data_IF_115204469273
#
_entry.id   IF_115204469273
#
_cell.length_a   1.000
_cell.length_b   1.000
_cell.length_c   1.000
_cell.angle_alpha   90.00
_cell.angle_beta   90.00
_cell.angle_gamma   90.00
#
_symmetry.space_group_name_H-M   'P 1'
#
loop_
_entity.id
_entity.type
_entity.pdbx_description
1 polymer ?
#
# COMPACT_ATOMS: atom_id res chain seq x y z
N UNK A 1 2.16 -1.89 28.43
CA UNK A 1 3.37 -1.95 27.36
C UNK A 1 3.84 -2.84 27.32
N UNK A 2 4.32 -3.99 27.95
CA UNK A 2 5.28 -4.79 27.94
C UNK A 2 4.55 -5.75 27.11
N UNK A 3 3.01 -6.36 26.99
CA UNK A 3 2.37 -7.98 26.20
C UNK A 3 2.70 -7.05 24.86
N UNK A 4 2.12 -5.96 25.18
CA UNK A 4 2.34 -5.09 23.30
C UNK A 4 3.59 -5.43 22.42
N UNK A 5 4.78 -4.88 22.70
CA UNK A 5 5.90 -4.84 22.33
C UNK A 5 6.54 -6.31 21.61
N UNK A 6 5.91 -7.28 23.17
CA UNK A 6 6.67 -8.37 23.19
C UNK A 6 5.91 -9.21 21.98
N UNK A 7 4.41 -8.74 21.84
CA UNK A 7 3.68 -9.57 20.72
C UNK A 7 3.90 -9.41 19.09
N UNK A 8 4.15 -7.78 18.73
CA UNK A 8 4.58 -7.28 17.70
C UNK A 8 5.95 -7.62 17.88
N UNK A 9 7.02 -7.98 18.31
CA UNK A 9 8.07 -8.95 18.01
C UNK A 9 7.72 -9.83 17.57
N UNK A 10 6.95 -10.83 18.51
CA UNK A 10 6.55 -12.13 17.79
C UNK A 10 5.34 -12.10 16.21
N UNK A 11 4.86 -11.36 16.12
CA UNK A 11 4.46 -10.90 14.41
C UNK A 11 5.28 -10.80 13.65
N UNK A 12 6.47 -9.95 13.95
CA UNK A 12 7.07 -9.21 12.69
C UNK A 12 8.76 -10.45 12.76
N UNK A 13 8.56 -11.61 13.63
CA UNK A 13 9.47 -12.70 13.08
C UNK A 13 8.49 -13.57 12.86
N UNK A 14 7.10 -13.88 13.04
CA UNK A 14 5.99 -15.00 12.73
C UNK A 14 6.08 -14.13 10.52
N UNK A 15 6.28 -13.03 10.42
CA UNK A 15 6.21 -12.33 8.80
C UNK A 15 7.59 -13.06 8.07
N UNK A 16 8.93 -13.26 8.89
CA UNK A 16 10.28 -13.52 8.45
C UNK A 16 9.76 -14.93 8.54
N UNK A 17 9.40 -15.87 9.03
CA UNK A 17 9.22 -17.64 9.25
C UNK A 17 8.13 -17.83 8.66
N UNK A 18 7.55 -17.00 7.66
CA UNK A 18 6.39 -17.80 7.01
C UNK A 18 6.71 -16.66 5.67
N UNK A 19 7.60 -16.21 5.55
CA UNK A 19 8.15 -15.66 4.39
C UNK A 19 7.20 -14.99 3.51
N UNK A 20 6.42 -13.67 4.11
CA UNK A 20 6.08 -13.35 4.31
C UNK A 20 6.37 -11.42 4.22
N UNK A 21 7.29 -11.36 4.68
CA UNK A 21 8.24 -10.38 4.91
C UNK A 21 8.83 -10.46 3.32
N UNK A 22 9.70 -11.50 2.93
CA UNK A 22 10.25 -12.20 1.86
C UNK A 22 9.60 -11.36 0.66
N UNK A 23 8.52 -12.41 0.63
CA UNK A 23 7.56 -11.96 -0.97
C UNK A 23 7.25 -10.76 -0.82
N UNK A 24 7.06 -9.97 -0.14
CA UNK A 24 6.45 -8.62 -0.01
C UNK A 24 7.91 -7.51 -0.37
N UNK A 25 8.87 -7.81 -0.26
CA UNK A 25 9.52 -6.85 -0.43
C UNK A 25 10.83 -7.25 -1.32
N UNK A 26 10.60 -8.70 -2.16
CA UNK A 26 10.95 -8.87 -3.49
C UNK A 26 10.54 -8.67 -4.35
N UNK A 27 8.89 -8.45 -4.29
CA UNK A 27 8.35 -7.74 -5.30
C UNK A 27 8.18 -6.42 -5.84
N UNK A 28 8.50 -5.53 -4.29
CA UNK A 28 8.93 -4.05 -4.63
C UNK A 28 10.13 -4.22 -4.50
N UNK A 29 11.09 -4.43 -4.42
CA UNK A 29 12.35 -4.57 -5.06
C UNK A 29 12.44 -5.04 -6.44
N UNK A 30 11.71 -5.57 -6.71
CA UNK A 30 11.87 -5.82 -8.38
C UNK A 30 10.80 -4.88 -9.16
N UNK A 31 9.85 -4.51 -8.80
CA UNK A 31 9.10 -3.01 -9.31
C UNK A 31 10.53 -2.11 -8.97
N UNK A 32 10.85 -1.65 -7.79
CA UNK A 32 11.67 -0.74 -7.70
C UNK A 32 13.39 -1.11 -8.98
N UNK A 33 13.47 -1.84 -9.14
CA UNK A 33 14.57 -2.12 -10.46
C UNK A 33 14.02 -1.99 -11.62
N UNK A 34 12.47 -2.63 -12.07
CA UNK A 34 11.86 -2.46 -13.28
C UNK A 34 11.25 -1.02 -13.57
N UNK A 35 11.27 -0.23 -12.82
CA UNK A 35 10.49 0.87 -13.38
C UNK A 35 11.24 2.15 -13.65
N UNK A 36 12.70 2.20 -13.57
CA UNK A 36 13.69 3.13 -14.45
C UNK A 36 13.98 2.60 -15.28
N UNK A 37 14.03 1.03 -15.36
CA UNK A 37 14.89 0.76 -16.62
C UNK A 37 13.41 0.58 -17.82
N UNK A 38 12.70 0.41 -17.57
CA UNK A 38 11.08 0.19 -18.57
C UNK A 38 11.16 1.63 -18.92
N UNK A 39 10.99 2.50 -18.10
CA UNK A 39 11.09 4.04 -18.60
C UNK A 39 11.97 4.32 -19.52
N UNK A 40 13.70 3.61 -19.24
CA UNK A 40 14.51 4.31 -20.03
C UNK A 40 14.35 3.69 -21.23
N UNK A 41 13.71 2.79 -21.29
CA UNK A 41 14.50 1.74 -22.81
C UNK A 41 12.95 1.63 -23.17
N UNK A 42 11.48 1.93 -22.57
CA UNK A 42 10.16 1.99 -23.87
C UNK A 42 10.62 2.37 -24.93
N UNK A 43 11.37 3.58 -25.60
CA UNK A 43 10.99 4.18 -26.85
C UNK A 43 12.23 3.06 -27.24
N UNK A 44 13.00 2.70 -26.91
CA UNK A 44 14.03 1.69 -28.31
C UNK A 44 13.32 0.69 -28.09
N UNK A 45 12.29 -0.02 -27.62
CA UNK A 45 11.46 -1.32 -27.35
C UNK A 45 10.06 -0.63 -28.34
N UNK A 46 9.37 0.27 -28.50
CA UNK A 46 8.83 0.47 -29.75
C UNK A 46 9.40 0.68 -30.72
N UNK A 47 10.50 1.43 -31.15
CA UNK A 47 10.98 1.48 -31.85
C UNK A 47 11.21 0.26 -32.90
N UNK A 48 11.85 -1.02 -32.01
CA UNK A 48 12.04 -1.94 -32.97
C UNK A 48 10.98 -3.09 -33.13
N UNK A 49 9.76 -2.62 -32.40
CA UNK A 49 8.28 -3.51 -32.66
C UNK A 49 8.01 -2.92 -33.56
N UNK A 50 7.84 -1.57 -34.39
CA UNK A 50 7.57 -0.90 -35.88
C UNK A 50 7.76 -1.64 -36.85
N UNK A 51 6.94 -1.68 -37.82
CA UNK A 51 7.42 -2.03 -39.21
C UNK A 51 8.10 -1.31 -40.02
N UNK A 52 9.14 -1.84 -40.67
CA UNK A 52 9.99 -0.69 -41.46
C UNK A 52 9.22 0.65 -42.60
N UNK A 53 9.45 1.31 -41.84
CA UNK A 53 8.59 2.79 -42.73
C UNK A 53 7.88 3.54 -41.63
N UNK A 54 7.92 3.16 -40.41
CA UNK A 54 6.74 4.34 -39.50
C UNK A 54 8.26 4.57 -38.48
N UNK A 55 8.29 5.84 -38.83
CA UNK A 55 9.03 6.92 -37.71
C UNK A 55 8.08 7.67 -37.17
N UNK A 56 8.02 7.15 -35.36
CA UNK A 56 7.33 8.00 -34.64
C UNK A 56 8.11 8.29 -34.08
N UNK A 57 8.68 9.75 -33.68
CA UNK A 57 9.49 10.38 -32.71
C UNK A 57 8.54 10.44 -31.68
N UNK A 58 9.44 9.31 -30.68
CA UNK A 58 8.62 9.52 -28.88
C UNK A 58 10.15 10.62 -28.89
N UNK A 59 8.94 10.88 -27.83
CA UNK A 59 9.52 12.07 -26.89
C UNK A 59 11.12 11.41 -25.90
N UNK A 60 11.94 11.96 -25.55
CA UNK A 60 12.87 11.47 -24.88
C UNK A 60 12.27 11.03 -23.50
N UNK A 61 12.17 9.78 -22.56
CA UNK A 61 12.60 9.66 -21.14
C UNK A 61 12.62 10.65 -20.59
N UNK A 62 12.06 10.99 -19.41
CA UNK A 62 12.35 11.67 -18.30
C UNK A 62 12.24 11.10 -16.93
N UNK A 63 13.28 11.43 -15.89
CA UNK A 63 13.18 11.31 -14.45
C UNK A 63 11.36 10.71 -14.26
N UNK A 64 10.44 11.56 -15.05
CA UNK A 64 8.99 11.54 -14.26
C UNK A 64 8.11 10.70 -14.83
N UNK A 65 9.01 9.90 -16.19
CA UNK A 65 8.48 8.68 -16.37
C UNK A 65 8.56 7.61 -15.85
N UNK A 66 9.56 7.47 -15.08
CA UNK A 66 10.41 6.32 -13.81
C UNK A 66 9.26 6.26 -12.73
N UNK A 67 9.35 7.97 -12.37
CA UNK A 67 8.37 7.46 -10.68
C UNK A 67 6.71 7.42 -11.58
N UNK A 68 6.30 7.58 -12.72
CA UNK A 68 5.07 7.05 -13.60
C UNK A 68 4.74 5.63 -13.51
N UNK A 69 5.68 5.60 -13.82
CA UNK A 69 5.58 3.54 -13.78
C UNK A 69 5.57 2.83 -12.00
N UNK A 70 6.72 3.82 -11.61
CA UNK A 70 6.25 3.26 -10.04
C UNK A 70 5.27 3.44 -9.34
N UNK A 71 4.71 4.84 -9.64
CA UNK A 71 3.30 5.24 -9.14
C UNK A 71 2.41 4.35 -9.46
N UNK A 72 2.36 3.95 -11.12
CA UNK A 72 1.35 2.78 -11.48
C UNK A 72 1.84 1.13 -10.93
N UNK A 73 2.51 0.93 -10.67
CA UNK A 73 3.16 -0.69 -10.61
C UNK A 73 2.79 -0.76 -9.04
N UNK A 74 2.91 0.05 -8.00
CA UNK A 74 2.68 0.14 -6.90
C UNK A 74 1.44 -0.13 -6.87
N UNK A 75 0.28 1.04 -7.20
CA UNK A 75 -1.08 1.08 -7.18
C UNK A 75 -1.57 0.29 -7.74
N UNK A 76 -1.45 -0.77 -8.99
CA UNK A 76 -2.59 -1.57 -10.03
C UNK A 76 -1.93 -2.92 -9.38
N UNK A 77 -0.42 -3.03 -9.29
CA UNK A 77 0.00 -4.52 -8.87
C UNK A 77 0.65 -4.51 -7.02
N UNK A 78 1.18 -3.79 -6.67
CA UNK A 78 2.05 -3.35 -5.16
C UNK A 78 0.32 -3.17 -4.10
N UNK A 79 -0.38 -2.84 -4.85
CA UNK A 79 -1.46 -3.09 -3.44
C UNK A 79 -2.26 -3.97 -3.53
N UNK A 80 -2.56 -4.52 -4.87
CA UNK A 80 -2.99 -6.10 -4.64
C UNK A 80 -2.15 -6.53 -4.17
N UNK A 81 -1.40 -6.72 -4.15
CA UNK A 81 -0.40 -8.13 -3.37
C UNK A 81 0.08 -7.78 -1.94
N UNK A 82 0.24 -6.52 -1.22
CA UNK A 82 -0.12 -6.46 0.17
C UNK A 82 -1.61 -6.95 0.59
N UNK A 83 -3.01 -6.49 -0.04
CA UNK A 83 -4.31 -7.06 0.88
C UNK A 83 -3.95 -8.43 -0.08
N UNK A 84 -3.57 -9.01 -0.32
CA UNK A 84 -3.28 -10.49 -0.85
C UNK A 84 -2.47 -11.37 0.58
N UNK A 85 -0.95 -10.58 0.61
CA UNK A 85 -0.30 -10.86 1.53
C UNK A 85 -0.95 -10.46 3.07
N UNK A 86 -1.51 -9.95 3.33
CA UNK A 86 -2.12 -9.16 4.26
C UNK A 86 -3.62 -9.92 4.94
N UNK A 87 -4.56 -10.36 3.97
CA UNK A 87 -5.29 -10.96 4.12
C UNK A 87 -6.06 -11.81 5.13
N UNK A 88 -4.50 -12.58 5.41
CA UNK A 88 -4.67 -14.30 6.28
C UNK A 88 -4.36 -13.56 7.54
N UNK A 89 -4.24 -12.32 7.81
CA UNK A 89 -3.30 -11.65 9.09
C UNK A 89 -3.60 -12.28 10.69
N UNK A 90 -4.94 -11.92 10.56
CA UNK A 90 -6.06 -12.06 11.21
C UNK A 90 -7.29 -13.26 11.48
N UNK A 91 -7.37 -13.43 10.29
CA UNK A 91 -8.39 -14.30 10.20
C UNK A 91 -7.79 -16.04 10.23
N UNK A 92 -6.47 -16.03 9.38
CA UNK A 92 -6.20 -17.59 9.93
C UNK A 92 -6.03 -17.94 11.36
N UNK A 93 -5.64 -17.07 12.06
CA UNK A 93 -5.43 -17.07 13.32
C UNK A 93 -6.72 -17.52 14.12
N UNK A 94 -7.47 -16.83 13.97
CA UNK A 94 -9.03 -17.04 14.19
C UNK A 94 -10.09 -18.40 13.97
N UNK A 95 -9.38 -18.46 12.68
CA UNK A 95 -10.11 -19.85 12.11
C UNK A 95 -9.59 -21.16 12.49
N UNK A 96 -7.91 -20.88 12.81
CA UNK A 96 -7.00 -22.45 13.68
C UNK A 96 -7.79 -22.45 14.93
N UNK A 97 -7.93 -21.11 15.87
CA UNK A 97 -8.26 -20.96 16.73
C UNK A 97 -6.62 -20.49 17.99
N UNK A 98 -6.13 -20.58 17.29
CA UNK A 98 -4.31 -20.41 17.83
C UNK A 98 -4.68 -18.91 18.64
N UNK A 99 -5.15 -17.97 18.34
CA UNK A 99 -5.66 -16.61 19.34
C UNK A 99 -6.24 -17.02 20.51
N UNK A 100 -7.28 -18.25 20.53
CA UNK A 100 -7.50 -18.58 21.60
C UNK A 100 -6.42 -18.70 22.87
N UNK A 101 -5.83 -19.42 22.42
CA UNK A 101 -4.58 -19.64 23.88
C UNK A 101 -4.08 -18.50 24.21
N UNK A 102 -3.78 -17.59 23.20
CA UNK A 102 -2.78 -16.67 23.74
C UNK A 102 -4.33 -15.51 24.55
N UNK A 103 -5.15 -15.81 24.17
CA UNK A 103 -6.67 -14.60 25.13
C UNK A 103 -6.64 -15.30 26.48
N UNK A 104 -7.27 -16.66 26.38
CA UNK A 104 -7.30 -17.34 27.69
C UNK A 104 -5.60 -16.88 28.79
N UNK A 105 -4.18 -16.99 28.13
CA UNK A 105 -3.42 -16.28 28.95
C UNK A 105 -3.28 -14.63 29.33
N UNK A 106 -4.28 -14.27 29.06
CA UNK A 106 -3.92 -12.61 29.40
C UNK A 106 -4.25 -11.87 28.30
N UNK A 107 -3.45 -12.17 27.17
CA UNK A 107 -3.33 -11.10 26.29
C UNK A 107 -4.68 -10.47 25.84
N UNK A 108 -4.76 -9.10 25.73
CA UNK A 108 -5.62 -8.09 25.36
C UNK A 108 -6.25 -8.32 24.38
N UNK A 109 -7.40 -8.41 23.28
CA UNK A 109 -7.74 -8.30 22.18
C UNK A 109 -7.28 -6.92 21.78
N UNK A 110 -7.01 -5.89 22.39
CA UNK A 110 -6.84 -4.50 22.13
C UNK A 110 -5.52 -5.32 21.33
N UNK A 111 -4.50 -5.67 22.33
CA UNK A 111 -3.21 -5.32 22.07
C UNK A 111 -2.79 -6.49 20.68
N UNK A 112 -3.65 -7.76 20.65
CA UNK A 112 -3.57 -8.04 19.63
C UNK A 112 -4.21 -7.27 18.28
N UNK A 113 -5.14 -6.58 18.15
CA UNK A 113 -5.56 -5.84 16.94
C UNK A 113 -3.92 -4.82 16.57
N UNK A 114 -3.99 -3.94 17.49
CA UNK A 114 -2.76 -2.83 17.31
C UNK A 114 -1.24 -3.56 16.75
N UNK A 115 -0.72 -4.49 17.74
CA UNK A 115 0.04 -5.22 17.35
C UNK A 115 0.12 -5.47 15.80
N UNK A 116 -0.91 -6.14 15.46
CA UNK A 116 -0.96 -6.95 14.06
C UNK A 116 -1.40 -5.44 13.26
N UNK A 117 -1.76 -4.27 13.34
CA UNK A 117 -1.86 -3.25 12.68
C UNK A 117 -0.38 -2.48 12.03
N UNK A 118 0.33 -2.70 13.71
CA UNK A 118 1.68 -1.79 13.43
C UNK A 118 2.63 -2.95 12.70
N UNK A 119 2.83 -3.74 13.35
CA UNK A 119 3.75 -4.85 12.37
C UNK A 119 3.60 -4.96 11.20
N UNK A 120 1.89 -4.95 10.57
CA UNK A 120 1.88 -4.97 9.00
C UNK A 120 2.59 -3.29 8.60
N UNK A 121 2.39 -2.47 9.19
CA UNK A 121 2.66 -1.31 8.88
C UNK A 121 4.15 -0.89 8.62
N UNK A 122 5.08 -1.72 9.84
CA UNK A 122 6.04 -1.47 9.49
C UNK A 122 6.83 -2.55 8.58
N UNK A 123 6.40 -3.52 8.14
CA UNK A 123 6.58 -4.61 6.86
C UNK A 123 5.95 -3.77 5.76
N UNK A 124 4.89 -3.24 5.83
CA UNK A 124 4.71 -2.16 4.67
C UNK A 124 5.79 -1.19 4.24
N UNK A 125 5.98 -0.15 5.57
CA UNK A 125 7.09 0.74 5.22
C UNK A 125 8.44 0.42 4.98
N UNK A 126 8.69 -0.79 5.19
CA UNK A 126 9.92 -1.11 4.85
C UNK A 126 10.05 -1.61 3.06
N UNK A 127 8.95 -2.34 3.26
CA UNK A 127 9.15 -3.05 1.34
C UNK A 127 8.69 -1.73 0.55
N UNK A 128 7.88 -0.83 0.64
CA UNK A 128 7.67 0.38 -0.14
C UNK A 128 8.50 1.47 -0.45
N UNK A 129 8.90 1.66 0.75
CA UNK A 129 10.30 2.93 0.88
C UNK A 129 11.69 2.12 0.37
N UNK A 130 12.06 0.87 0.24
CA UNK A 130 12.96 -0.06 -0.04
C UNK A 130 12.89 0.28 -1.80
N UNK A 131 11.62 -0.05 -1.99
CA UNK A 131 10.94 0.32 -3.64
C UNK A 131 11.51 1.32 -4.16
N UNK A 132 10.81 2.47 -3.15
CA UNK A 132 11.47 4.21 -3.66
C UNK A 132 12.45 4.01 -3.71
N UNK A 133 13.49 3.77 -2.50
CA UNK A 133 14.98 4.14 -2.55
C UNK A 133 15.37 3.34 -3.98
N UNK A 134 15.16 2.06 -4.25
CA UNK A 134 16.02 1.64 -5.71
C UNK A 134 15.35 2.50 -6.36
N UNK A 135 13.94 2.74 -7.57
CA UNK A 135 13.48 3.44 -8.16
C UNK A 135 14.34 4.88 -7.60
N UNK A 136 14.67 5.80 -7.28
CA UNK A 136 15.39 6.68 -6.85
C UNK A 136 16.47 6.82 -7.39
N UNK A 137 17.30 5.78 -6.88
CA UNK A 137 19.18 5.76 -7.28
C UNK A 137 19.32 5.34 -8.56
N UNK A 138 18.43 4.31 -8.96
CA UNK A 138 18.70 3.82 -10.62
C UNK A 138 18.13 5.24 -11.19
N UNK A 139 16.60 6.09 -10.86
CA UNK A 139 16.36 7.27 -11.51
C UNK A 139 17.61 7.93 -11.72
N UNK A 140 18.42 8.45 -10.95
CA UNK A 140 19.37 9.40 -10.81
C UNK A 140 20.79 8.84 -11.69
N UNK A 141 20.72 7.40 -11.70
CA UNK A 141 22.17 7.03 -12.63
C UNK A 141 21.28 7.79 -14.06
N UNK A 142 20.36 7.32 -14.52
CA UNK A 142 20.22 7.59 -15.72
C UNK A 142 19.73 8.97 -15.94
N UNK A 143 19.10 9.76 -15.09
CA UNK A 143 18.45 11.48 -15.39
C UNK A 143 19.25 12.21 -14.13
N UNK A 144 20.88 12.14 -14.08
CA UNK A 144 21.58 13.31 -13.58
C UNK A 144 21.40 14.72 -13.03
N UNK A 145 20.30 15.45 -13.99
CA UNK A 145 20.11 16.38 -13.69
C UNK A 145 18.74 17.12 -13.29
N UNK A 146 17.93 16.47 -13.19
CA UNK A 146 16.69 16.93 -12.95
C UNK A 146 16.34 16.41 -11.66
N UNK A 147 15.52 17.61 -10.99
CA UNK A 147 15.08 18.06 -9.50
C UNK A 147 13.63 17.29 -9.43
N UNK A 148 13.20 16.58 -8.77
CA UNK A 148 11.66 16.20 -8.60
C UNK A 148 11.43 16.67 -7.30
N UNK A 149 10.37 17.71 -7.45
CA UNK A 149 9.79 18.34 -6.27
C UNK A 149 8.75 17.54 -5.72
N UNK A 150 8.69 18.01 -4.40
CA UNK A 150 7.08 16.97 -3.92
C UNK A 150 7.03 15.24 -3.86
N UNK A 151 8.62 15.22 -4.35
CA UNK A 151 8.57 13.60 -4.11
C UNK A 151 7.98 12.53 -2.98
N UNK A 152 8.58 13.18 -1.48
CA UNK A 152 8.32 12.46 -0.84
C UNK A 152 7.09 13.20 -0.25
N UNK A 153 5.89 13.92 -0.20
CA UNK A 153 4.81 14.45 -0.50
C UNK A 153 4.33 13.11 -1.07
N UNK A 154 4.50 13.04 -2.18
CA UNK A 154 4.12 12.39 -2.95
C UNK A 154 3.97 10.35 -2.92
N UNK A 155 5.49 10.28 -2.35
CA UNK A 155 5.27 9.16 -1.31
C UNK A 155 4.55 8.91 -0.64
N UNK A 156 4.96 9.79 0.27
CA UNK A 156 3.73 8.95 1.30
C UNK A 156 1.94 9.70 1.43
N UNK A 157 1.62 9.76 -0.09
CA UNK A 157 0.08 9.97 -0.34
C UNK A 157 -0.64 8.11 -0.30
N UNK A 158 0.71 7.64 -0.97
CA UNK A 158 0.47 5.92 -1.62
C UNK A 158 0.81 5.04 -0.24
N UNK A 159 2.02 5.99 0.64
CA UNK A 159 1.87 5.04 1.80
C UNK A 159 0.92 5.07 2.57
N UNK A 160 0.26 6.46 3.12
CA UNK A 160 -0.99 6.41 3.58
C UNK A 160 -1.94 5.46 3.40
N UNK A 161 -2.51 5.32 1.96
CA UNK A 161 -3.40 4.97 1.28
C UNK A 161 -3.08 3.40 1.31
N UNK A 162 -1.83 2.70 1.23
CA UNK A 162 -1.32 1.68 2.01
C UNK A 162 -2.27 0.94 3.43
N UNK A 163 -1.59 2.13 4.30
CA UNK A 163 -2.06 2.06 5.84
C UNK A 163 -3.22 1.75 6.05
N UNK A 164 -3.99 2.46 5.13
CA UNK A 164 -5.44 2.37 5.44
C UNK A 164 -6.10 1.20 4.24
N UNK A 165 -5.64 0.28 3.93
CA UNK A 165 -6.06 -1.02 3.33
C UNK A 165 -5.63 -1.50 4.90
N UNK A 166 -4.57 -2.02 4.91
CA UNK A 166 -3.98 -2.77 6.16
C UNK A 166 -5.04 -2.53 7.16
N UNK A 167 -5.78 -1.35 7.24
CA UNK A 167 -6.66 -1.13 8.17
C UNK A 167 -7.85 -1.69 8.05
N UNK A 168 -8.63 -1.51 7.09
CA UNK A 168 -9.43 -2.65 6.34
C UNK A 168 -9.19 -3.93 6.27
N UNK A 169 -8.51 -4.46 6.15
CA UNK A 169 -7.80 -5.91 5.71
C UNK A 169 -8.02 -6.45 7.42
N UNK A 170 -7.94 -6.08 8.39
CA UNK A 170 -7.76 -6.17 10.06
C UNK A 170 -9.26 -6.48 10.15
N UNK A 171 -10.14 -5.48 9.85
CA UNK A 171 -11.50 -5.18 9.90
C UNK A 171 -12.37 -6.78 9.25
N UNK A 172 -12.03 -6.61 8.10
CA UNK A 172 -12.56 -7.55 7.11
C UNK A 172 -11.73 -9.15 8.00
N UNK A 173 -11.14 -9.05 8.24
CA UNK A 173 -10.27 -10.62 8.88
C UNK A 173 -11.06 -10.85 10.00
N UNK A 174 -11.62 -9.73 11.06
CA UNK A 174 -12.02 -9.92 12.25
C UNK A 174 -14.18 -10.17 11.65
N UNK A 175 -14.58 -9.71 10.70
CA UNK A 175 -15.49 -9.67 10.63
C UNK A 175 -16.25 -11.23 9.95
N UNK A 176 -15.40 -11.50 9.01
CA UNK A 176 -15.45 -12.40 8.17
C UNK A 176 -14.76 -14.40 8.68
N UNK A 177 -13.83 -13.86 9.69
CA UNK A 177 -12.74 -15.12 9.97
C UNK A 177 -12.13 -15.76 8.97
N UNK A 178 -12.17 -15.49 7.63
CA UNK A 178 -11.32 -16.10 6.08
C UNK A 178 -10.88 -15.01 5.67
N UNK A 179 -9.80 -15.80 4.70
CA UNK A 179 -8.55 -14.57 4.00
C UNK A 179 -9.76 -14.17 2.72
N UNK A 180 -10.23 -14.59 1.87
CA UNK A 180 -11.30 -14.54 1.16
C UNK A 180 -12.18 -13.60 1.44
N UNK A 181 -12.71 -13.78 3.03
CA UNK A 181 -13.84 -12.53 3.64
C UNK A 181 -12.95 -11.04 3.48
N UNK A 182 -11.73 -11.68 4.44
CA UNK A 182 -11.27 -10.28 3.75
C UNK A 182 -10.61 -8.88 3.08
N UNK A 183 -9.94 -10.06 1.36
CA UNK A 183 -10.06 -9.65 0.40
C UNK A 183 -11.23 -9.13 0.20
N UNK A 184 -12.96 -9.65 -0.12
CA UNK A 184 -13.60 -8.95 -0.57
C UNK A 184 -13.82 -7.99 0.18
N UNK A 185 -13.56 -8.17 1.07
CA UNK A 185 -14.09 -6.77 2.06
C UNK A 185 -13.39 -5.19 1.49
N UNK A 186 -12.11 -5.62 1.56
CA UNK A 186 -11.51 -4.32 1.24
C UNK A 186 -11.83 -4.23 -0.16
N UNK A 187 -11.88 -5.27 -1.37
CA UNK A 187 -12.14 -5.02 -2.81
C UNK A 187 -13.90 -3.98 -2.53
N UNK A 188 -14.79 -4.34 -1.42
CA UNK A 188 -16.04 -3.62 -1.72
C UNK A 188 -15.85 -2.18 -1.10
N UNK A 189 -14.57 -2.23 -0.57
CA UNK A 189 -14.31 -0.64 0.27
C UNK A 189 -13.77 0.29 -1.45
N UNK A 190 -12.37 -0.64 -1.79
CA UNK A 190 -11.79 0.20 -2.99
C UNK A 190 -12.89 0.18 -3.93
N UNK A 191 -13.70 -0.56 -4.67
CA UNK A 191 -15.17 -0.46 -5.58
C UNK A 191 -15.83 0.64 -5.06
N UNK A 192 -16.38 0.93 -3.71
CA UNK A 192 -16.77 1.42 -3.68
C UNK A 192 -16.65 3.17 -3.34
N UNK A 193 -15.11 3.24 -3.36
CA UNK A 193 -14.31 3.99 -3.44
C UNK A 193 -14.38 5.21 -4.99
N UNK A 194 -14.30 3.88 -5.45
CA UNK A 194 -14.11 4.37 -6.83
C UNK A 194 -15.29 4.89 -7.37
N UNK A 195 -16.41 4.17 -6.98
CA UNK A 195 -17.80 4.68 -7.32
C UNK A 195 -18.03 5.88 -6.98
N UNK A 196 -17.96 6.33 -5.86
CA UNK A 196 -17.71 7.47 -5.15
C UNK A 196 -16.84 8.86 -5.70
N UNK A 197 -16.14 7.97 -6.25
CA UNK A 197 -15.07 9.11 -6.58
C UNK A 197 -15.67 9.85 -8.20
N UNK A 198 -16.46 9.39 -8.93
CA UNK A 198 -17.62 9.77 -9.99
C UNK A 198 -17.99 10.90 -9.80
N UNK A 199 -18.47 11.05 -8.06
CA UNK A 199 -19.26 12.26 -7.96
C UNK A 199 -18.24 13.68 -7.55
N UNK A 200 -17.85 14.64 -8.36
CA UNK A 200 -17.35 15.52 -7.98
C UNK A 200 -17.22 16.32 -6.53
N UNK A 201 -18.36 16.60 -5.70
CA UNK A 201 -18.56 17.00 -4.13
C UNK A 201 -17.88 16.15 -3.54
N UNK A 202 -17.56 14.83 -3.77
CA UNK A 202 -17.26 13.72 -2.69
C UNK A 202 -16.10 13.81 -3.33
N UNK A 203 -15.42 14.02 -4.46
CA UNK A 203 -13.93 13.91 -4.77
C UNK A 203 -12.78 14.05 -4.07
N UNK A 204 -13.09 15.34 -3.40
CA UNK A 204 -12.04 16.32 -2.36
C UNK A 204 -11.84 15.17 -0.94
N UNK A 205 -12.77 14.50 -1.02
CA UNK A 205 -12.52 13.62 0.28
C UNK A 205 -12.25 12.04 0.35
N UNK A 206 -11.92 11.66 -1.19
CA UNK A 206 -12.26 10.60 -1.33
C UNK A 206 -10.76 10.26 -1.20
N UNK A 207 -10.36 9.16 -0.52
CA UNK A 207 -9.11 8.41 -0.44
C UNK A 207 -8.53 8.17 -1.60
N UNK A 208 -9.53 7.45 -2.65
CA UNK A 208 -8.89 6.83 -3.78
C UNK A 208 -7.97 8.64 -4.98
N UNK A 209 -8.16 10.05 -4.34
CA UNK A 209 -7.45 10.32 -4.81
C UNK A 209 -5.62 10.52 -4.23
N UNK A 210 -5.06 9.83 -3.22
CA UNK A 210 -4.10 9.55 -2.72
C UNK A 210 -3.55 9.23 -3.63
N UNK A 211 -4.28 8.22 -4.66
CA UNK A 211 -3.04 7.62 -5.26
C UNK A 211 -3.34 7.98 -6.99
N UNK A 212 -4.64 8.36 -7.51
CA UNK A 212 -4.69 8.99 -8.83
C UNK A 212 -3.64 10.67 -8.82
N UNK A 213 -3.64 11.24 -8.00
CA UNK A 213 -2.57 12.61 -8.31
C UNK A 213 -1.47 12.55 -7.96
N UNK A 214 -0.67 11.53 -7.73
CA UNK A 214 0.28 11.39 -7.22
C UNK A 214 1.59 12.33 -8.50
N UNK A 215 1.27 11.97 -9.50
CA UNK A 215 2.09 12.53 -10.94
C UNK A 215 2.18 14.01 -11.29
N UNK A 216 0.56 14.27 -11.06
CA UNK A 216 0.21 16.00 -10.89
C UNK A 216 0.64 16.89 -9.70
N UNK A 217 1.05 16.14 -8.47
CA UNK A 217 2.01 16.83 -7.67
C UNK A 217 3.15 16.93 -7.69
N UNK A 218 3.39 15.29 -8.71
CA UNK A 218 5.16 15.68 -8.69
C UNK A 218 5.25 16.71 -9.83
N UNK A 219 4.49 16.88 -10.85
CA UNK A 219 4.81 17.79 -11.93
C UNK A 219 4.41 19.20 -11.47
N UNK A 220 3.90 19.30 -10.36
CA UNK A 220 3.67 20.60 -9.79
C UNK A 220 2.45 21.61 -10.36
N UNK A 221 1.47 20.44 -11.01
CA UNK A 221 0.49 20.63 -11.94
C UNK A 221 -0.63 21.16 -10.79
N UNK A 222 -0.85 20.52 -9.48
CA UNK A 222 -2.01 20.75 -8.75
C UNK A 222 -1.30 20.59 -7.17
N UNK A 223 -1.84 21.56 -6.54
CA UNK A 223 -1.36 22.28 -5.04
C UNK A 223 -1.43 20.96 -4.12
N UNK A 224 -0.59 21.17 -2.72
CA UNK A 224 -0.74 20.12 -2.18
C UNK A 224 -1.95 20.60 -1.18
N UNK A 225 -2.50 21.75 -1.17
CA UNK A 225 -3.44 21.79 -0.48
C UNK A 225 -5.18 21.34 -1.21
N UNK A 226 -5.26 20.74 -2.14
CA UNK A 226 -5.86 20.21 -2.95
C UNK A 226 -6.56 18.86 -1.94
N UNK A 227 -4.86 18.33 -1.80
CA UNK A 227 -4.91 16.55 -0.83
C UNK A 227 -4.92 16.42 -0.09
N UNK A 228 -5.12 17.62 0.91
CA UNK A 228 -5.29 18.06 2.51
C UNK A 228 -6.30 17.04 3.03
N UNK A 229 -7.96 17.36 1.96
CA UNK A 229 -9.08 16.99 2.70
C UNK A 229 -9.07 15.18 2.57
N UNK A 230 -8.09 14.82 1.62
CA UNK A 230 -8.37 13.52 1.54
C UNK A 230 -7.25 12.91 2.01
N UNK A 231 -6.11 13.43 1.94
CA UNK A 231 -5.34 12.58 3.31
C UNK A 231 -5.90 12.30 5.15
N UNK A 232 -7.01 13.93 5.14
CA UNK A 232 -7.33 13.75 6.65
C UNK A 232 -8.35 12.23 6.86
N UNK A 233 -9.19 12.76 5.47
CA UNK A 233 -10.37 11.57 5.83
C UNK A 233 -9.81 10.19 5.54
N UNK A 234 -8.92 10.19 4.84
CA UNK A 234 -7.86 8.44 4.84
C UNK A 234 -7.35 8.27 5.73
N UNK A 235 -6.80 9.14 6.71
CA UNK A 235 -6.34 9.18 7.84
C UNK A 235 -7.16 8.74 9.62
N UNK A 236 -7.95 9.57 8.96
CA UNK A 236 -9.35 9.08 10.12
C UNK A 236 -10.48 8.14 9.80
N UNK A 237 -10.83 7.82 8.65
CA UNK A 237 -10.99 6.28 8.41
C UNK A 237 -10.25 5.37 8.31
N UNK A 238 -9.48 5.18 8.36
CA UNK A 238 -7.90 4.41 8.73
C UNK A 238 -8.06 4.04 10.83
N UNK A 239 -8.09 5.49 11.10
CA UNK A 239 -8.37 4.78 12.75
C UNK A 239 -10.01 4.29 13.24
N UNK A 240 -10.89 5.03 12.04
CA UNK A 240 -12.32 4.12 12.72
C UNK A 240 -12.10 3.25 12.42
N UNK A 241 -11.30 2.48 11.47
CA UNK A 241 -11.33 0.81 11.05
C UNK A 241 -10.60 0.41 12.19
N UNK A 242 -9.16 0.55 12.28
CA UNK A 242 -8.94 0.25 13.72
C UNK A 242 -9.53 0.00 14.95
N UNK A 243 -10.22 1.30 15.21
CA UNK A 243 -10.81 1.09 16.57
C UNK A 243 -12.18 0.14 16.03
N UNK A 244 -12.96 -0.02 14.85
CA UNK A 244 -14.46 -1.07 14.77
C UNK A 244 -13.80 -2.36 15.08
N UNK A 245 -12.29 -2.52 14.51
CA UNK A 245 -11.52 -3.44 14.41
C UNK A 245 -11.25 -4.41 15.80
N UNK A 246 -11.37 -3.55 17.31
CA UNK A 246 -11.13 -3.50 18.02
C UNK A 246 -12.68 -3.73 18.92
N UNK A 247 -13.67 -3.34 19.12
CA UNK A 247 -14.70 -3.10 18.86
C UNK A 247 -15.18 -4.66 18.76
N UNK A 248 -15.00 -4.92 17.21
CA UNK A 248 -15.83 -6.10 16.65
C UNK A 248 -15.24 -6.87 17.46
N UNK A 249 -14.20 -7.07 17.50
CA UNK A 249 -13.08 -8.42 18.25
C UNK A 249 -13.71 -8.33 20.21
N UNK A 250 -13.74 -7.13 20.66
CA UNK A 250 -14.06 -7.63 21.91
C UNK A 250 -15.40 -8.47 22.14
N UNK A 251 -16.21 -7.93 20.78
CA UNK A 251 -17.93 -8.51 21.69
C UNK A 251 -17.89 -9.99 20.44
N UNK A 252 -16.81 -10.10 20.04
CA UNK A 252 -17.04 -11.26 19.54
C UNK A 252 -16.35 -12.91 20.26
N UNK A 253 -17.71 -14.05 20.71
CA UNK A 253 -17.53 -15.21 21.29
C UNK A 253 -16.44 -16.10 20.46
N UNK A 254 -15.35 -16.15 21.14
CA UNK A 254 -14.09 -17.10 20.58
C UNK A 254 -14.23 -18.63 21.38
#
# INVERSE_FOLDING_TARGET
MRAYLAFTKKELFEFTKTYKLLLLVTVFLIFGFMNPVVAKFTPDLMESLMEEGIKISLPEPTIFDSWAQFFKNTTQMGLIVLVIIFSGLISNELSKGTLINMLTKGLSRKTVVLSKFTSSTLVWTLAYFLSALVTFLYSMLFWKDTQVENLLFSLTLVWVFGVFLISAIILGGILFKTSYGSMLFCGVIVGGLLILNIIPKVQDYNPIQLININMDILKGDVEISEVIKSLYSTLGASVLFVISSIVAFCKKEI
#
